data_IF_855320076488
#
_entry.id   IF_855320076488
#
_cell.length_a   1.000
_cell.length_b   1.000
_cell.length_c   1.000
_cell.angle_alpha   90.00
_cell.angle_beta   90.00
_cell.angle_gamma   90.00
#
_symmetry.space_group_name_H-M   'P 1'
#
loop_
_entity.id
_entity.type
_entity.pdbx_description
1 polymer ?
#
# COMPACT_ATOMS: atom_id res chain seq x y z
N UNK A 1 6.22 -17.96 10.91
CA UNK A 1 6.84 -17.26 9.62
C UNK A 1 8.56 -16.86 9.21
N UNK A 2 9.10 -17.22 10.52
CA UNK A 2 10.67 -16.93 9.96
C UNK A 2 10.78 -18.37 9.38
N UNK A 3 10.46 -19.66 10.31
CA UNK A 3 10.57 -20.84 9.68
C UNK A 3 9.83 -21.23 8.15
N UNK A 4 9.19 -20.14 8.45
CA UNK A 4 8.07 -20.62 6.50
C UNK A 4 9.15 -20.26 5.43
N UNK A 5 9.88 -18.67 5.85
CA UNK A 5 10.38 -18.17 4.67
C UNK A 5 11.77 -18.62 4.91
N UNK A 6 11.85 -19.12 5.54
CA UNK A 6 13.36 -20.05 5.43
C UNK A 6 13.30 -20.94 4.68
N UNK A 7 12.38 -21.84 4.27
CA UNK A 7 12.02 -23.16 3.94
C UNK A 7 11.89 -22.30 2.36
N UNK A 8 11.14 -21.72 2.05
CA UNK A 8 11.05 -21.35 0.74
C UNK A 8 12.22 -20.27 0.58
N UNK A 9 13.45 -20.22 0.66
CA UNK A 9 14.66 -19.38 0.68
C UNK A 9 13.92 -17.88 0.01
N UNK A 10 13.04 -17.46 1.29
CA UNK A 10 12.73 -15.87 1.28
C UNK A 10 13.21 -15.21 2.37
N UNK A 11 14.20 -14.68 2.04
CA UNK A 11 14.81 -13.23 2.82
C UNK A 11 13.74 -12.18 3.70
N UNK A 12 13.81 -11.94 4.87
CA UNK A 12 12.97 -10.91 5.10
C UNK A 12 13.74 -9.62 5.52
N UNK A 13 13.64 -8.48 4.73
CA UNK A 13 13.57 -7.73 4.83
C UNK A 13 13.02 -6.79 5.84
N UNK A 14 13.48 -6.32 7.51
CA UNK A 14 12.96 -5.86 8.43
C UNK A 14 13.62 -4.85 8.28
N UNK A 15 12.85 -3.73 8.82
CA UNK A 15 13.43 -2.10 9.01
C UNK A 15 14.77 -2.00 10.17
N UNK A 16 15.98 -1.46 9.74
CA UNK A 16 16.67 -1.42 10.73
C UNK A 16 16.51 -0.80 12.20
N UNK A 17 16.36 -1.21 13.21
CA UNK A 17 16.14 -0.19 14.99
C UNK A 17 16.50 0.88 14.40
N UNK A 18 15.36 1.47 14.67
CA UNK A 18 16.15 3.22 14.04
C UNK A 18 15.95 3.89 13.12
N UNK A 19 15.56 3.04 12.48
CA UNK A 19 15.28 3.80 10.46
C UNK A 19 13.88 3.59 10.03
N UNK A 20 12.93 4.52 10.56
CA UNK A 20 11.72 4.79 10.37
C UNK A 20 11.50 4.76 8.84
N UNK A 21 12.37 5.36 8.00
CA UNK A 21 12.96 5.52 6.93
C UNK A 21 12.13 4.43 6.16
N UNK A 22 12.83 3.40 6.53
CA UNK A 22 12.18 1.73 5.92
C UNK A 22 11.52 1.59 5.36
N UNK A 23 10.38 2.21 6.24
CA UNK A 23 8.86 1.81 6.28
C UNK A 23 7.97 3.19 5.28
N UNK A 24 8.83 4.01 5.37
CA UNK A 24 7.87 5.59 4.38
C UNK A 24 7.20 5.00 2.95
N UNK A 25 7.39 4.56 2.33
CA UNK A 25 6.72 3.99 0.97
C UNK A 25 5.28 3.04 1.44
N UNK A 26 5.01 2.41 2.55
CA UNK A 26 3.84 1.47 2.76
C UNK A 26 3.20 2.66 4.04
N UNK A 27 3.66 3.70 4.59
CA UNK A 27 2.92 4.45 5.79
C UNK A 27 2.53 5.27 4.92
N UNK A 28 3.00 6.25 3.73
CA UNK A 28 2.91 7.34 3.03
C UNK A 28 1.15 6.84 1.95
N UNK A 29 1.59 5.36 1.95
CA UNK A 29 0.21 4.65 0.72
C UNK A 29 -0.97 4.61 1.90
N UNK A 30 -0.57 4.01 3.16
CA UNK A 30 -1.63 3.89 4.27
C UNK A 30 -2.54 5.39 4.55
N UNK A 31 -1.97 6.19 4.39
CA UNK A 31 -2.42 7.72 5.05
C UNK A 31 -3.19 8.10 3.79
N UNK A 32 -2.73 8.06 2.39
CA UNK A 32 -3.26 8.02 1.20
C UNK A 32 -4.63 7.60 0.96
N UNK A 33 -4.42 5.73 1.45
CA UNK A 33 -5.87 5.34 1.05
C UNK A 33 -6.81 5.66 2.33
N UNK A 34 -6.07 5.62 3.42
CA UNK A 34 -7.37 6.70 4.57
C UNK A 34 -7.90 7.55 3.77
N UNK A 35 -7.02 8.89 3.49
CA UNK A 35 -7.53 10.31 3.18
C UNK A 35 -8.38 10.38 2.21
N UNK A 36 -8.23 9.25 0.63
CA UNK A 36 -9.00 9.64 -0.12
C UNK A 36 -10.15 8.43 -0.37
N UNK A 37 -9.70 7.09 -0.07
CA UNK A 37 -10.97 6.27 -0.15
C UNK A 37 -11.90 5.84 1.20
N UNK A 38 -10.84 5.64 2.26
CA UNK A 38 -11.77 4.96 3.58
C UNK A 38 -12.50 6.15 3.72
N UNK A 39 -11.89 6.77 4.01
CA UNK A 39 -12.63 8.25 4.99
C UNK A 39 -13.64 9.03 4.11
N UNK A 40 -13.51 8.33 2.84
CA UNK A 40 -14.13 9.42 1.57
C UNK A 40 -16.01 8.45 1.60
N UNK A 41 -15.71 7.61 2.16
CA UNK A 41 -16.68 6.42 1.93
C UNK A 41 -17.69 6.18 3.40
N UNK A 42 -19.44 5.44 3.16
CA UNK A 42 -19.76 5.08 4.28
C UNK A 42 -19.01 4.20 4.52
N UNK A 43 -19.30 3.37 5.79
CA UNK A 43 -18.67 2.33 6.44
C UNK A 43 -19.13 1.01 5.71
N UNK A 44 -18.15 0.43 5.22
CA UNK A 44 -18.34 -1.24 4.59
C UNK A 44 -18.84 -1.87 5.75
N UNK A 45 -20.37 -2.85 4.49
CA UNK A 45 -21.15 -3.48 5.43
C UNK A 45 -20.84 -4.85 5.31
N UNK A 46 -19.75 -5.41 4.96
CA UNK A 46 -19.11 -6.47 4.54
C UNK A 46 -17.40 -6.68 4.49
N UNK A 47 -16.92 -7.69 4.89
CA UNK A 47 -15.44 -8.03 4.38
C UNK A 47 -15.28 -7.97 3.04
N UNK A 48 -15.71 -8.57 2.30
CA UNK A 48 -15.76 -8.70 1.10
C UNK A 48 -15.98 -7.48 -0.02
N UNK A 49 -16.98 -7.02 0.82
CA UNK A 49 -17.17 -5.21 0.01
C UNK A 49 -15.98 -4.47 0.37
N UNK A 50 -15.70 -4.20 1.54
CA UNK A 50 -14.11 -3.72 1.72
C UNK A 50 -12.59 -3.98 0.51
N UNK A 51 -12.81 -5.53 0.51
CA UNK A 51 -11.75 -5.95 -0.28
C UNK A 51 -12.05 -6.01 -1.67
N UNK A 52 -13.08 -6.11 -2.21
CA UNK A 52 -13.27 -5.42 -3.73
C UNK A 52 -12.79 -3.96 -4.16
N UNK A 53 -13.80 -3.09 -3.12
CA UNK A 53 -13.43 -1.83 -2.93
C UNK A 53 -12.32 -1.32 -2.99
N UNK A 54 -10.86 -1.68 -1.82
CA UNK A 54 -9.54 -1.34 -1.35
C UNK A 54 -8.92 -1.75 -3.25
N UNK A 55 -9.03 -3.10 -3.54
CA UNK A 55 -8.48 -3.65 -4.61
C UNK A 55 -8.82 -2.83 -5.75
N UNK A 56 -10.15 -2.50 -6.09
CA UNK A 56 -10.47 -1.28 -7.12
C UNK A 56 -10.01 0.01 -7.46
N UNK A 57 -9.47 0.30 -5.56
CA UNK A 57 -8.54 1.83 -5.57
C UNK A 57 -7.22 1.27 -5.89
N UNK A 58 -6.52 0.28 -5.42
CA UNK A 58 -4.69 -0.31 -5.36
C UNK A 58 -5.00 -0.44 -7.29
N UNK A 59 -5.62 -1.07 -7.98
CA UNK A 59 -5.46 -1.53 -9.28
C UNK A 59 -6.22 -0.39 -10.39
N UNK A 60 -7.08 0.05 -9.65
CA UNK A 60 -8.14 1.07 -11.01
C UNK A 60 -7.68 2.62 -10.88
N UNK A 61 -6.89 3.20 -9.46
CA UNK A 61 -6.44 4.16 -9.40
C UNK A 61 -5.16 4.53 -9.12
N UNK A 62 -4.85 4.11 -8.26
CA UNK A 62 -3.91 4.31 -7.12
C UNK A 62 -2.06 3.79 -8.35
N UNK A 63 -2.08 2.91 -8.59
CA UNK A 63 -1.26 2.14 -9.49
C UNK A 63 -1.30 2.99 -10.70
N UNK A 64 -2.28 2.98 -11.50
CA UNK A 64 -2.51 3.66 -12.91
C UNK A 64 -2.93 4.93 -13.43
N UNK A 65 -3.11 6.00 -11.82
CA UNK A 65 -3.78 7.45 -12.29
C UNK A 65 -3.09 8.31 -11.48
N UNK A 66 -2.26 7.58 -10.00
CA UNK A 66 -1.84 8.42 -8.49
C UNK A 66 -1.06 9.26 -9.11
N UNK A 67 -0.61 10.51 -9.62
CA UNK A 67 0.61 11.20 -9.34
C UNK A 67 1.03 10.76 -8.25
N UNK A 68 2.09 10.87 -8.12
CA UNK A 68 3.38 10.73 -6.49
C UNK A 68 4.36 12.22 -7.09
N UNK A 69 4.63 13.18 -5.82
CA UNK A 69 6.01 13.98 -5.86
C UNK A 69 6.80 13.26 -5.68
N UNK A 70 7.00 11.86 -4.70
CA UNK A 70 8.38 11.14 -4.88
C UNK A 70 9.12 11.00 -6.07
N UNK A 71 7.73 10.72 -7.19
CA UNK A 71 7.77 9.60 -8.32
C UNK A 71 7.98 10.68 -9.61
N UNK A 72 8.51 12.12 -9.30
CA UNK A 72 8.42 13.28 -10.22
C UNK A 72 7.07 13.33 -10.85
N UNK A 73 6.23 13.25 -10.30
CA UNK A 73 4.84 13.54 -10.43
C UNK A 73 3.86 12.13 -11.58
N UNK A 74 4.79 11.05 -11.37
CA UNK A 74 4.19 10.30 -12.35
C UNK A 74 3.16 9.25 -11.93
N UNK A 75 2.56 8.03 -12.18
CA UNK A 75 2.23 7.37 -11.75
C UNK A 75 2.68 6.03 -11.30
N UNK A 76 2.94 5.16 -9.97
CA UNK A 76 3.48 4.20 -9.54
C UNK A 76 3.84 3.02 -11.06
N UNK A 77 2.79 3.11 -12.23
CA UNK A 77 3.02 2.62 -13.34
C UNK A 77 3.75 3.01 -14.25
N UNK A 78 3.82 4.44 -14.62
CA UNK A 78 4.89 5.21 -15.07
C UNK A 78 6.66 5.26 -14.65
N UNK A 79 6.60 5.03 -13.24
CA UNK A 79 7.56 5.51 -12.60
C UNK A 79 8.85 3.74 -12.94
#
# INVERSE_FOLDING_TARGET
MRRTAERINYHHSYSRKGCPYDNEGIESFHALLKKEHVSQRPIYQTFEEARRQIFSYVQGFYNNHRIHSALAYLSPVEF
#
